data_IF_779884369684
#
_entry.id   IF_779884369684
#
_cell.length_a   1.000
_cell.length_b   1.000
_cell.length_c   1.000
_cell.angle_alpha   90.00
_cell.angle_beta   90.00
_cell.angle_gamma   90.00
#
_symmetry.space_group_name_H-M   'P 1'
#
loop_
_entity.id
_entity.type
_entity.pdbx_description
1 polymer ?
#
# COMPACT_ATOMS: atom_id res chain seq x y z
N UNK A 1 24.93 26.37 7.56
CA UNK A 1 26.07 26.10 7.63
C UNK A 1 26.54 26.25 5.17
N UNK A 2 25.55 25.87 4.81
CA UNK A 2 25.97 25.77 2.96
C UNK A 2 26.39 27.00 2.65
N UNK A 3 25.45 28.49 3.40
CA UNK A 3 25.44 29.36 2.26
C UNK A 3 27.24 30.08 2.52
N UNK A 4 27.55 29.93 3.85
CA UNK A 4 28.92 30.01 4.43
C UNK A 4 29.99 29.06 3.45
N UNK A 5 29.91 28.05 3.12
CA UNK A 5 31.00 27.24 2.02
C UNK A 5 30.80 27.92 0.54
N UNK A 6 30.08 28.79 0.48
CA UNK A 6 30.02 29.50 -1.24
C UNK A 6 31.17 29.85 -1.86
N UNK A 7 31.51 29.41 -2.94
CA UNK A 7 32.52 29.70 -3.83
C UNK A 7 32.28 30.54 -4.91
N UNK A 8 33.02 31.55 -5.06
CA UNK A 8 32.27 32.28 -6.66
C UNK A 8 32.56 31.78 -7.94
N UNK A 9 33.20 30.79 -8.21
CA UNK A 9 33.99 30.05 -9.59
C UNK A 9 32.50 28.91 -9.44
N UNK A 10 31.97 28.38 -8.84
CA UNK A 10 31.63 26.98 -8.47
C UNK A 10 30.12 27.09 -7.89
N UNK A 11 29.71 28.42 -7.75
CA UNK A 11 28.20 28.42 -7.46
C UNK A 11 26.79 27.73 -8.46
N UNK A 12 27.43 27.44 -9.40
CA UNK A 12 26.51 26.77 -10.07
C UNK A 12 26.40 25.06 -9.76
N UNK A 13 27.86 25.02 -9.42
CA UNK A 13 27.69 23.36 -9.15
C UNK A 13 27.21 23.07 -7.72
N UNK A 14 27.38 24.13 -6.90
CA UNK A 14 27.52 23.88 -5.30
C UNK A 14 25.98 24.08 -4.70
N UNK A 15 24.72 24.49 -5.67
CA UNK A 15 23.67 24.64 -6.17
C UNK A 15 23.23 23.56 -6.68
N UNK A 16 23.83 22.94 -8.01
CA UNK A 16 23.02 21.52 -8.34
C UNK A 16 23.48 19.98 -7.26
N UNK A 17 24.28 20.36 -6.58
CA UNK A 17 24.53 19.72 -5.83
C UNK A 17 23.65 19.70 -4.44
N UNK A 18 23.50 21.13 -3.88
CA UNK A 18 22.51 21.37 -2.73
C UNK A 18 21.07 20.74 -3.24
N UNK A 19 20.92 21.10 -4.32
CA UNK A 19 19.51 20.70 -5.04
C UNK A 19 18.98 19.13 -5.19
N UNK A 20 20.49 18.87 -5.94
CA UNK A 20 19.94 17.05 -6.09
C UNK A 20 19.95 16.17 -4.63
N UNK A 21 21.07 16.72 -3.87
CA UNK A 21 21.10 16.12 -2.36
C UNK A 21 19.65 16.55 -1.51
N UNK A 22 19.19 17.48 -1.98
CA UNK A 22 18.00 17.64 -0.86
C UNK A 22 16.60 17.16 -1.66
N UNK A 23 16.46 17.15 -2.60
CA UNK A 23 15.40 16.01 -3.41
C UNK A 23 16.15 14.61 -3.30
N UNK A 24 16.73 14.17 -3.10
CA UNK A 24 17.39 12.56 -3.01
C UNK A 24 16.88 12.32 -1.40
N UNK A 25 17.29 13.54 -0.50
CA UNK A 25 17.10 13.61 1.02
C UNK A 25 15.20 12.77 1.23
N UNK A 26 14.74 13.89 0.26
CA UNK A 26 13.39 14.11 0.45
C UNK A 26 12.33 13.05 0.12
N UNK A 27 13.12 12.26 -1.17
CA UNK A 27 12.50 11.08 -1.73
C UNK A 27 12.80 9.82 -1.13
N UNK A 28 13.77 9.60 -0.09
CA UNK A 28 14.46 8.61 0.58
C UNK A 28 13.55 8.70 2.04
N UNK A 29 13.76 10.10 2.45
CA UNK A 29 12.69 9.89 4.00
C UNK A 29 11.27 9.52 3.62
N UNK A 30 10.31 10.66 2.75
CA UNK A 30 9.57 10.73 2.45
C UNK A 30 8.63 8.58 2.08
N UNK A 31 9.75 8.29 0.97
CA UNK A 31 9.60 7.07 1.34
C UNK A 31 9.41 5.66 2.54
N UNK A 32 10.77 6.11 2.96
CA UNK A 32 10.72 5.42 4.21
C UNK A 32 9.80 5.35 5.23
N UNK A 33 9.27 6.78 4.93
CA UNK A 33 7.93 6.84 6.19
C UNK A 33 6.86 6.45 6.11
N UNK A 34 6.85 6.66 4.49
CA UNK A 34 5.27 5.27 3.78
C UNK A 34 5.62 4.24 4.21
N UNK A 35 6.56 3.67 3.90
CA UNK A 35 6.97 2.09 4.27
C UNK A 35 6.98 1.44 5.72
N UNK A 36 7.26 2.31 6.67
CA UNK A 36 7.18 2.19 7.79
C UNK A 36 5.86 2.09 8.45
N UNK A 37 5.17 3.87 7.96
CA UNK A 37 3.60 3.74 8.25
C UNK A 37 2.53 2.46 8.25
N UNK A 38 2.94 1.49 6.47
CA UNK A 38 2.52 0.68 6.40
C UNK A 38 2.50 -0.77 6.86
N UNK A 39 4.11 -0.41 7.64
CA UNK A 39 4.60 -1.90 8.18
C UNK A 39 3.64 -2.08 9.49
N UNK A 40 3.81 -0.60 10.29
CA UNK A 40 3.15 -0.50 11.76
C UNK A 40 1.46 -0.98 11.60
N UNK A 41 1.04 -1.07 10.64
CA UNK A 41 -0.94 -1.23 10.38
C UNK A 41 -0.60 -2.78 10.49
N UNK A 42 0.33 -3.70 9.96
CA UNK A 42 0.62 -4.88 9.39
C UNK A 42 1.53 -5.32 8.46
N UNK A 43 2.41 -6.23 9.27
CA UNK A 43 3.41 -6.28 8.07
C UNK A 43 2.93 -6.92 6.54
N UNK A 44 1.30 -7.65 6.50
CA UNK A 44 0.49 -7.87 5.30
C UNK A 44 0.87 -6.98 4.42
N UNK A 45 0.55 -5.81 4.80
CA UNK A 45 -0.24 -4.26 3.79
C UNK A 45 1.63 -4.13 3.13
N UNK A 46 2.63 -4.35 3.64
CA UNK A 46 3.91 -4.57 3.18
C UNK A 46 4.96 -5.64 2.33
N UNK A 47 4.34 -6.83 2.63
CA UNK A 47 4.86 -7.99 2.32
C UNK A 47 3.62 -8.24 0.72
N UNK A 48 2.57 -8.40 1.26
CA UNK A 48 1.37 -8.58 -0.27
C UNK A 48 1.69 -8.05 -1.46
N UNK A 49 1.57 -6.28 -1.23
CA UNK A 49 2.26 -5.82 -2.10
C UNK A 49 3.56 -5.87 -3.10
N UNK A 50 4.86 -6.05 -2.21
CA UNK A 50 6.04 -5.83 -2.45
C UNK A 50 6.26 -7.40 -3.70
N UNK A 51 5.37 -8.30 -2.83
CA UNK A 51 5.29 -9.71 -3.40
C UNK A 51 4.66 -9.55 -5.11
N UNK A 52 3.71 -8.56 -4.83
CA UNK A 52 2.52 -9.17 -6.11
C UNK A 52 3.41 -8.46 -7.16
N UNK A 53 4.57 -6.78 -6.72
CA UNK A 53 5.30 -6.49 -7.89
C UNK A 53 6.14 -7.01 -8.62
N UNK A 54 7.04 -7.48 -7.36
CA UNK A 54 8.31 -8.79 -8.07
C UNK A 54 7.20 -9.91 -8.49
N UNK A 55 6.43 -10.61 -8.37
CA UNK A 55 5.66 -11.36 -8.96
C UNK A 55 5.13 -11.45 -10.21
N UNK A 56 4.77 -9.99 -10.46
CA UNK A 56 4.30 -9.25 -11.99
C UNK A 56 5.75 -9.12 -13.18
N UNK A 57 6.53 -8.90 -12.32
CA UNK A 57 7.98 -8.29 -13.18
C UNK A 57 8.16 -9.59 -13.70
N UNK A 58 8.15 -10.66 -13.11
CA UNK A 58 8.84 -11.90 -13.43
C UNK A 58 7.97 -12.60 -14.31
N UNK A 59 6.14 -13.11 -13.87
CA UNK A 59 5.71 -13.66 -14.79
C UNK A 59 5.44 -12.62 -16.23
N UNK A 60 5.40 -11.74 -15.85
CA UNK A 60 5.50 -10.40 -17.24
C UNK A 60 6.61 -10.93 -18.28
N UNK A 61 7.71 -11.26 -17.69
CA UNK A 61 8.92 -11.30 -18.31
C UNK A 61 8.84 -13.35 -18.65
N UNK A 62 8.41 -14.27 -18.17
CA UNK A 62 8.10 -15.46 -18.65
C UNK A 62 6.85 -15.60 -19.50
N UNK A 63 5.40 -14.89 -19.24
CA UNK A 63 4.75 -14.95 -20.35
C UNK A 63 5.05 -14.11 -21.77
N UNK A 64 5.61 -13.00 -21.68
CA UNK A 64 6.75 -12.31 -23.08
C UNK A 64 7.89 -13.10 -23.48
N UNK A 65 8.77 -13.86 -22.90
CA UNK A 65 9.21 -14.86 -23.93
C UNK A 65 8.57 -16.05 -24.01
N UNK A 66 7.74 -16.71 -23.49
CA UNK A 66 6.95 -17.81 -24.22
C UNK A 66 5.99 -16.98 -25.45
N UNK A 67 4.81 -16.04 -25.73
CA UNK A 67 4.03 -15.71 -25.56
C UNK A 67 4.05 -14.11 -26.40
N UNK A 68 5.18 -13.59 -26.09
CA UNK A 68 5.55 -11.81 -26.91
C UNK A 68 5.77 -11.78 -28.41
N UNK A 69 4.89 -11.52 -28.81
CA UNK A 69 4.78 -11.29 -29.85
C UNK A 69 4.84 -9.19 -30.97
N UNK A 70 4.48 -8.76 -29.86
CA UNK A 70 3.47 -7.28 -29.95
C UNK A 70 4.44 -6.17 -28.53
N UNK A 71 5.33 -5.68 -29.54
CA UNK A 71 6.05 -4.71 -28.30
C UNK A 71 4.58 -3.47 -28.07
N UNK A 72 5.08 -3.33 -26.41
CA UNK A 72 4.24 -2.44 -26.02
C UNK A 72 4.36 -0.96 -25.65
N UNK A 73 5.66 -1.12 -25.68
CA UNK A 73 6.19 0.65 -26.06
C UNK A 73 7.35 0.18 -26.34
N UNK A 74 7.70 1.24 -27.98
CA UNK A 74 8.68 1.45 -29.03
C UNK A 74 10.09 1.73 -28.15
N UNK A 75 10.03 2.17 -27.32
CA UNK A 75 11.05 2.89 -26.07
C UNK A 75 11.63 1.60 -25.23
N UNK A 76 10.61 0.60 -25.29
CA UNK A 76 11.01 -0.50 -24.44
C UNK A 76 10.75 -1.68 -25.28
N UNK A 77 11.72 -2.32 -26.54
CA UNK A 77 10.55 -3.06 -27.48
C UNK A 77 11.37 -5.03 -26.64
N UNK A 78 11.36 -4.78 -25.77
CA UNK A 78 11.89 -6.64 -25.12
C UNK A 78 10.13 -6.98 -24.23
N UNK A 79 9.22 -5.52 -23.33
CA UNK A 79 8.04 -5.58 -23.42
C UNK A 79 7.36 -5.66 -23.91
N UNK A 80 6.41 -6.69 -24.01
CA UNK A 80 5.12 -6.92 -25.20
C UNK A 80 3.99 -6.92 -23.98
N UNK A 81 2.23 -6.93 -25.18
CA UNK A 81 1.39 -6.86 -24.62
C UNK A 81 0.95 -7.97 -23.79
N UNK A 82 1.35 -9.45 -24.43
CA UNK A 82 1.03 -10.98 -24.25
C UNK A 82 1.92 -10.75 -22.59
N UNK A 83 2.82 -10.35 -22.69
CA UNK A 83 3.33 -10.07 -21.34
C UNK A 83 2.67 -9.36 -19.96
N UNK A 84 2.44 -8.52 -20.27
CA UNK A 84 1.08 -7.78 -19.64
C UNK A 84 0.24 -8.07 -19.07
N UNK A 85 -0.11 -8.67 -20.00
CA UNK A 85 -2.07 -9.41 -19.82
C UNK A 85 -1.70 -10.61 -18.84
N UNK A 86 -0.68 -11.52 -19.75
CA UNK A 86 -0.64 -13.02 -18.92
C UNK A 86 0.20 -12.14 -17.14
N UNK A 87 1.17 -11.49 -17.04
CA UNK A 87 1.71 -10.93 -15.70
C UNK A 87 0.41 -10.30 -14.83
N UNK A 88 -0.75 -10.24 -15.30
CA UNK A 88 -1.92 -9.24 -14.83
C UNK A 88 -2.94 -10.41 -14.09
N UNK A 89 -3.08 -11.55 -15.06
CA UNK A 89 -4.00 -12.67 -14.31
C UNK A 89 -2.82 -13.41 -13.44
N UNK A 90 -1.66 -13.79 -13.27
CA UNK A 90 -0.54 -14.75 -12.68
C UNK A 90 -0.53 -13.93 -11.31
N UNK A 91 -0.40 -12.32 -11.54
CA UNK A 91 -0.24 -11.65 -10.15
C UNK A 91 -1.49 -11.50 -9.56
N UNK A 92 -2.84 -11.51 -9.78
CA UNK A 92 -4.00 -11.55 -9.24
C UNK A 92 -3.96 -13.15 -8.32
N UNK A 93 -4.34 -13.90 -9.18
CA UNK A 93 -4.11 -15.16 -8.36
C UNK A 93 -2.72 -15.65 -7.52
N UNK A 94 -2.01 -14.43 -7.74
CA UNK A 94 -0.64 -15.02 -6.57
C UNK A 94 -0.92 -13.98 -5.31
N UNK A 95 -1.58 -13.09 -5.71
CA UNK A 95 -1.88 -11.94 -4.76
C UNK A 95 -3.67 -12.49 -3.64
N UNK A 96 -4.00 -13.20 -4.42
CA UNK A 96 -5.19 -13.78 -3.89
C UNK A 96 -4.84 -15.35 -3.26
N UNK A 97 -3.75 -16.18 -3.50
CA UNK A 97 -2.99 -17.62 -3.00
C UNK A 97 -2.04 -16.59 -1.72
N UNK A 98 -1.25 -15.64 -1.71
CA UNK A 98 0.00 -14.87 -0.83
C UNK A 98 -1.00 -14.40 0.25
N UNK A 99 -2.25 -13.88 -0.01
CA UNK A 99 -2.86 -13.08 1.02
C UNK A 99 -3.89 -14.00 1.95
N UNK A 100 -4.36 -15.46 0.86
CA UNK A 100 -4.89 -16.70 2.08
C UNK A 100 -4.11 -16.96 3.28
N UNK A 101 -2.71 -17.44 2.29
CA UNK A 101 -1.67 -18.14 3.44
C UNK A 101 -1.17 -17.16 4.52
N UNK A 102 -1.39 -15.92 3.95
CA UNK A 102 -0.45 -14.71 5.16
C UNK A 102 -1.82 -14.50 5.85
N UNK A 103 -2.77 -14.16 5.83
CA UNK A 103 -3.94 -14.11 7.02
C UNK A 103 -4.17 -14.83 7.95
N UNK A 104 -3.82 -16.10 7.68
CA UNK A 104 -3.91 -17.22 8.94
C UNK A 104 -2.55 -16.59 9.89
N UNK A 105 -1.91 -15.99 9.78
CA UNK A 105 -0.89 -15.87 10.90
C UNK A 105 -1.05 -14.49 11.47
N UNK A 106 -0.92 -14.70 12.81
CA UNK A 106 -0.85 -13.69 13.40
C UNK A 106 0.21 -12.81 13.45
N UNK A 107 1.53 -13.41 13.42
CA UNK A 107 2.57 -12.60 13.30
C UNK A 107 2.44 -11.40 11.61
N UNK A 108 2.37 -11.49 10.93
CA UNK A 108 2.10 -11.02 9.61
C UNK A 108 0.64 -9.83 9.78
N UNK A 109 -0.47 -10.19 10.38
CA UNK A 109 -1.90 -9.56 10.43
C UNK A 109 -1.77 -8.19 11.14
N UNK A 110 -1.33 -8.62 12.54
CA UNK A 110 -1.26 -8.20 13.39
C UNK A 110 -0.58 -6.40 13.40
N UNK A 111 -0.68 -5.46 13.64
CA UNK A 111 -0.28 -3.84 13.77
C UNK A 111 1.12 -4.24 14.83
N UNK A 112 2.33 -3.74 15.27
CA UNK A 112 3.65 -3.21 16.03
C UNK A 112 3.05 -2.43 16.45
N UNK A 113 3.20 -3.18 17.98
CA UNK A 113 3.19 -1.71 19.30
C UNK A 113 4.43 -2.10 19.93
N UNK A 114 4.59 -0.84 20.50
CA UNK A 114 6.23 -0.77 21.30
C UNK A 114 5.34 -0.80 22.97
N UNK A 115 5.24 -1.73 23.45
CA UNK A 115 5.10 -2.13 25.07
C UNK A 115 6.32 -1.92 26.05
N UNK A 116 6.05 -0.68 26.64
CA UNK A 116 6.86 0.08 27.69
C UNK A 116 7.20 -0.75 29.22
N UNK A 117 6.70 -1.69 29.02
CA UNK A 117 6.66 -2.29 30.31
C UNK A 117 7.99 -3.17 30.23
N UNK A 118 7.83 -3.72 28.64
CA UNK A 118 8.74 -5.34 28.24
C UNK A 118 10.18 -4.33 27.55
N UNK A 119 9.84 -2.98 27.17
CA UNK A 119 10.58 -2.44 26.14
C UNK A 119 11.06 -3.09 25.04
N UNK A 120 9.89 -3.73 24.25
CA UNK A 120 10.18 -4.82 23.78
C UNK A 120 8.81 -4.42 22.17
N UNK A 121 8.88 -5.10 21.27
CA UNK A 121 8.05 -4.49 19.95
C UNK A 121 7.16 -6.08 20.25
N UNK A 122 6.17 -6.18 20.40
CA UNK A 122 5.01 -7.12 20.63
C UNK A 122 4.23 -6.64 19.64
N UNK A 123 3.57 -8.05 18.86
CA UNK A 123 2.81 -8.33 17.96
C UNK A 123 1.57 -9.26 18.00
N UNK A 124 1.04 -9.02 19.52
CA UNK A 124 -0.09 -9.75 20.23
C UNK A 124 -0.78 -9.30 19.90
N UNK A 125 -1.97 -9.22 18.94
CA UNK A 125 -3.37 -8.55 18.68
C UNK A 125 -4.64 -9.46 18.74
N UNK A 126 -5.69 -9.61 18.76
CA UNK A 126 -7.08 -10.24 18.19
C UNK A 126 -7.10 -9.61 16.95
N UNK A 127 -6.89 -10.30 15.98
CA UNK A 127 -7.45 -10.29 14.12
C UNK A 127 -8.46 -9.33 13.80
N UNK A 128 -8.35 -8.39 13.53
CA UNK A 128 -9.57 -7.33 13.06
C UNK A 128 -10.56 -8.39 12.21
N UNK A 129 -11.71 -7.88 12.00
CA UNK A 129 -12.52 -8.54 11.19
C UNK A 129 -12.36 -8.61 9.63
N UNK A 130 -10.99 -8.16 9.47
CA UNK A 130 -10.76 -7.47 7.68
C UNK A 130 -10.02 -9.31 7.48
N UNK A 131 -9.40 -9.81 8.57
CA UNK A 131 -8.80 -11.03 8.90
C UNK A 131 -9.37 -12.25 9.59
N UNK A 132 -10.68 -12.17 9.82
CA UNK A 132 -11.67 -13.26 10.37
C UNK A 132 -12.30 -14.01 9.12
N UNK A 133 -12.53 -15.36 8.67
CA UNK A 133 -12.95 -15.59 7.73
C UNK A 133 -14.51 -15.62 8.11
N UNK A 134 -14.75 -15.21 7.06
CA UNK A 134 -16.67 -14.76 6.79
C UNK A 134 -17.25 -15.51 5.24
N UNK A 135 -18.18 -15.81 5.59
CA UNK A 135 -19.12 -16.19 4.26
C UNK A 135 -19.56 -15.40 3.23
N UNK A 136 -19.33 -15.29 2.00
CA UNK A 136 -19.63 -14.40 0.92
C UNK A 136 -20.75 -15.40 -0.13
N UNK A 137 -22.19 -15.12 -0.35
CA UNK A 137 -23.01 -15.21 -1.00
C UNK A 137 -22.47 -15.30 -2.05
N UNK A 138 -22.50 -15.96 -3.21
CA UNK A 138 -21.87 -15.95 -4.61
C UNK A 138 -22.84 -15.39 -5.42
N UNK A 139 -22.92 -14.09 -6.48
CA UNK A 139 -23.32 -13.57 -7.52
C UNK A 139 -23.90 -14.77 -8.65
N UNK A 140 -25.28 -14.51 -8.34
CA UNK A 140 -26.04 -15.85 -9.53
C UNK A 140 -25.39 -16.07 -10.95
N UNK A 141 -24.58 -15.04 -11.21
CA UNK A 141 -23.81 -15.28 -12.90
C UNK A 141 -22.22 -16.01 -12.40
N UNK A 142 -21.60 -16.33 -11.23
CA UNK A 142 -20.87 -16.84 -10.99
C UNK A 142 -21.44 -18.48 -10.12
N UNK A 143 -22.50 -18.63 -9.64
CA UNK A 143 -22.88 -19.41 -9.28
C UNK A 143 -23.67 -20.51 -10.15
N UNK A 144 -23.71 -20.39 -11.44
CA UNK A 144 -24.08 -20.87 -12.62
C UNK A 144 -22.51 -21.95 -12.87
N UNK A 145 -21.69 -20.95 -12.82
CA UNK A 145 -19.87 -21.77 -13.41
C UNK A 145 -19.56 -22.90 -11.97
N UNK A 146 -19.81 -22.20 -10.67
CA UNK A 146 -19.20 -22.91 -9.73
C UNK A 146 -19.76 -23.87 -8.91
N UNK A 147 -21.57 -23.71 -8.80
CA UNK A 147 -21.98 -24.39 -8.01
C UNK A 147 -22.11 -24.36 -6.98
N UNK A 148 -21.23 -23.56 -6.44
CA UNK A 148 -21.57 -23.20 -5.07
C UNK A 148 -22.47 -22.11 -4.55
N UNK A 149 -22.81 -22.08 -3.22
CA UNK A 149 -23.70 -21.11 -3.07
C UNK A 149 -22.96 -20.25 -2.36
N UNK A 150 -22.19 -20.54 -1.23
CA UNK A 150 -21.18 -19.52 -0.37
C UNK A 150 -20.07 -19.97 -0.48
N UNK A 151 -18.83 -19.09 -0.41
CA UNK A 151 -17.53 -19.28 -0.10
C UNK A 151 -17.16 -18.15 1.31
N UNK A 152 -16.12 -18.68 1.57
CA UNK A 152 -15.36 -18.78 3.08
C UNK A 152 -14.02 -17.81 2.24
N UNK A 153 -13.77 -16.56 2.50
CA UNK A 153 -12.96 -15.47 1.87
C UNK A 153 -12.61 -14.50 3.23
N UNK A 154 -11.41 -14.34 3.22
CA UNK A 154 -10.70 -13.63 4.58
C UNK A 154 -11.24 -12.11 3.55
N UNK A 155 -12.40 -11.06 4.32
CA UNK A 155 -11.97 -9.57 3.50
C UNK A 155 -10.81 -9.36 2.88
N UNK A 156 -9.71 -9.51 3.54
CA UNK A 156 -8.19 -8.84 3.13
C UNK A 156 -8.48 -9.23 1.83
N UNK A 157 -8.85 -10.23 1.49
CA UNK A 157 -8.55 -10.90 -0.34
C UNK A 157 -9.17 -9.89 -1.30
N UNK A 158 -10.27 -9.44 -1.10
CA UNK A 158 -10.86 -8.40 -1.79
C UNK A 158 -9.96 -7.03 -2.27
N UNK A 159 -9.33 -6.53 -0.79
CA UNK A 159 -8.26 -5.76 -0.69
C UNK A 159 -6.86 -6.34 -1.82
N UNK A 160 -6.52 -7.90 -1.25
CA UNK A 160 -5.27 -8.01 -2.39
C UNK A 160 -5.65 -7.88 -3.86
N UNK A 161 -6.92 -8.04 -4.25
CA UNK A 161 -7.30 -7.94 -5.30
C UNK A 161 -7.21 -6.71 -6.29
N UNK A 162 -7.55 -5.31 -5.12
CA UNK A 162 -7.14 -3.87 -5.23
C UNK A 162 -5.80 -3.57 -5.35
N UNK A 163 -4.71 -4.36 -4.47
CA UNK A 163 -3.35 -4.17 -4.23
C UNK A 163 -2.78 -4.53 -5.71
N UNK A 164 -2.82 -5.98 -6.30
CA UNK A 164 -2.39 -6.62 -7.15
C UNK A 164 -3.08 -5.96 -8.50
N UNK A 165 -3.89 -5.70 -8.83
CA UNK A 165 -4.19 -5.10 -9.74
C UNK A 165 -3.76 -3.59 -10.00
N UNK A 166 -3.40 -3.20 -9.18
CA UNK A 166 -2.61 -1.97 -9.21
C UNK A 166 -0.94 -2.22 -9.66
N UNK A 167 -0.94 -3.18 -8.52
CA UNK A 167 0.67 -3.44 -9.06
C UNK A 167 1.41 -3.79 -10.47
N UNK A 168 0.26 -4.85 -11.08
CA UNK A 168 0.14 -4.96 -12.57
C UNK A 168 -0.22 -4.37 -13.71
N UNK A 169 -1.16 -2.92 -13.26
CA UNK A 169 -1.67 -1.90 -14.41
C UNK A 169 -0.78 -0.57 -13.94
N UNK A 170 -0.76 -0.29 -12.98
CA UNK A 170 0.41 0.64 -12.69
C UNK A 170 1.43 1.01 -12.32
N UNK A 171 1.50 -0.06 -11.49
CA UNK A 171 2.92 -0.24 -10.83
C UNK A 171 4.11 0.07 -12.60
N UNK A 172 4.18 -0.81 -13.05
CA UNK A 172 5.08 -1.29 -14.28
C UNK A 172 5.06 0.63 -14.79
N UNK A 173 4.38 1.06 -14.74
CA UNK A 173 4.37 2.82 -15.11
C UNK A 173 5.35 3.17 -14.51
N UNK A 174 6.04 3.06 -13.46
CA UNK A 174 7.37 3.98 -12.55
C UNK A 174 8.44 3.25 -13.12
N UNK A 175 8.51 2.03 -13.72
CA UNK A 175 9.70 1.24 -14.26
C UNK A 175 9.50 2.07 -15.66
N UNK A 176 8.55 1.97 -16.39
CA UNK A 176 8.52 2.69 -17.83
C UNK A 176 9.41 4.67 -17.63
N UNK A 177 8.38 4.98 -16.87
CA UNK A 177 8.95 6.43 -16.66
C UNK A 177 10.63 6.39 -16.23
N UNK A 178 11.47 6.22 -15.43
CA UNK A 178 12.31 5.52 -14.93
C UNK A 178 13.79 5.14 -16.15
N UNK A 179 12.94 4.18 -16.83
CA UNK A 179 13.55 3.85 -18.10
C UNK A 179 13.29 5.00 -19.38
N UNK A 180 12.87 5.54 -19.58
CA UNK A 180 11.95 7.14 -20.18
C UNK A 180 13.07 8.24 -19.77
N UNK A 181 13.30 8.29 -18.54
CA UNK A 181 14.14 9.49 -18.21
C UNK A 181 15.67 8.61 -18.22
N UNK A 182 16.08 7.96 -18.23
CA UNK A 182 17.13 7.23 -18.57
C UNK A 182 17.55 7.31 -20.14
N UNK A 183 16.57 7.08 -21.29
CA UNK A 183 17.21 7.07 -22.32
C UNK A 183 16.82 9.20 -22.74
N UNK A 184 16.52 9.67 -21.87
CA UNK A 184 16.48 11.42 -22.39
C UNK A 184 17.90 11.70 -22.19
N UNK A 185 18.59 11.13 -20.82
CA UNK A 185 19.95 11.78 -20.80
C UNK A 185 21.10 10.71 -21.64
N UNK A 186 20.54 9.73 -22.49
CA UNK A 186 21.46 8.69 -23.18
C UNK A 186 22.45 7.98 -22.31
N UNK A 187 21.89 7.86 -21.06
CA UNK A 187 21.76 6.99 -20.15
C UNK A 187 21.35 4.97 -20.21
N UNK A 188 22.44 4.27 -19.83
CA UNK A 188 21.44 2.98 -19.79
C UNK A 188 20.91 2.52 -18.28
N UNK A 189 21.59 2.94 -17.23
CA UNK A 189 21.73 2.77 -16.28
C UNK A 189 22.31 3.93 -15.53
N UNK A 190 21.42 3.91 -14.18
CA UNK A 190 21.65 5.24 -13.47
C UNK A 190 22.59 4.61 -12.53
N UNK A 191 23.33 3.79 -12.43
CA UNK A 191 24.27 3.12 -11.41
C UNK A 191 24.84 2.09 -11.98
N UNK A 192 26.08 1.52 -11.75
CA UNK A 192 26.92 0.03 -11.95
C UNK A 192 26.68 -0.41 -10.78
N UNK A 193 25.78 -0.27 -9.57
CA UNK A 193 26.42 -1.05 -8.08
C UNK A 193 26.21 -2.11 -8.58
N UNK A 194 26.07 -3.39 -8.90
CA UNK A 194 25.88 -4.85 -9.31
C UNK A 194 26.56 -4.94 -10.76
N UNK A 195 27.25 -5.45 -11.07
CA UNK A 195 28.01 -5.63 -12.43
C UNK A 195 26.73 -6.73 -12.88
N UNK A 196 26.44 -6.63 -14.11
CA UNK A 196 25.29 -7.45 -15.47
C UNK A 196 24.09 -6.95 -14.34
N UNK A 197 23.44 -6.37 -13.46
CA UNK A 197 21.94 -6.37 -12.72
C UNK A 197 21.73 -5.42 -12.83
N UNK A 198 22.01 -3.83 -13.35
CA UNK A 198 21.13 -3.23 -13.37
C UNK A 198 21.84 -2.11 -11.78
N UNK A 199 21.10 -0.71 -12.53
CA UNK A 199 21.22 -0.15 -10.77
C UNK A 199 20.14 -0.52 -9.62
N UNK A 200 20.69 -0.44 -8.35
CA UNK A 200 19.44 -0.57 -7.12
C UNK A 200 18.57 0.13 -7.70
N UNK A 201 18.71 1.52 -8.08
CA UNK A 201 17.46 2.44 -8.21
C UNK A 201 16.27 1.99 -8.90
N UNK A 202 16.49 0.69 -10.34
CA UNK A 202 15.95 0.78 -11.50
C UNK A 202 14.83 -0.56 -10.42
N UNK A 203 15.26 -1.13 -9.01
CA UNK A 203 14.43 -1.94 -8.66
C UNK A 203 13.25 -1.33 -7.76
N UNK A 204 13.58 -0.11 -7.23
CA UNK A 204 12.92 0.70 -6.16
C UNK A 204 11.50 1.27 -6.94
N UNK A 205 12.01 2.01 -8.23
CA UNK A 205 10.80 2.75 -9.21
C UNK A 205 9.62 2.50 -8.78
N UNK A 206 9.07 0.74 -9.33
CA UNK A 206 7.89 0.41 -9.01
C UNK A 206 7.35 -0.29 -7.24
N UNK A 207 8.38 0.00 -6.66
CA UNK A 207 8.06 -0.63 -4.99
C UNK A 207 7.62 1.20 -4.80
N UNK A 208 8.57 2.27 -5.17
CA UNK A 208 7.83 4.15 -4.56
C UNK A 208 6.77 3.68 -4.64
N UNK A 209 6.20 4.00 -6.11
CA UNK A 209 4.97 3.91 -6.47
C UNK A 209 3.74 2.97 -5.67
N UNK A 210 4.16 1.85 -5.37
CA UNK A 210 3.19 0.95 -4.79
C UNK A 210 3.33 1.21 -2.87
N UNK A 211 4.11 1.64 -2.68
CA UNK A 211 4.42 2.06 -1.47
C UNK A 211 2.97 3.32 -1.26
N UNK A 212 3.09 4.23 -1.85
CA UNK A 212 2.52 5.43 -1.59
C UNK A 212 0.80 4.66 -1.88
N UNK A 213 0.62 4.27 -3.06
CA UNK A 213 -0.62 3.80 -3.11
C UNK A 213 -1.50 2.68 -1.96
N UNK A 214 -0.50 1.97 -1.16
CA UNK A 214 -0.83 0.93 0.09
C UNK A 214 -1.47 2.17 0.72
N UNK A 215 -0.16 3.05 1.19
CA UNK A 215 -0.71 4.10 2.29
C UNK A 215 -2.06 4.95 1.96
N UNK A 216 -2.15 5.69 1.38
CA UNK A 216 -3.11 6.12 0.32
C UNK A 216 -4.83 5.38 0.92
N UNK A 217 -4.56 3.89 0.12
CA UNK A 217 -5.55 2.92 0.24
C UNK A 217 -5.79 2.75 1.64
N UNK A 218 -5.26 2.38 2.29
CA UNK A 218 -5.19 1.87 3.90
C UNK A 218 -5.62 3.23 4.53
N UNK A 219 -5.49 4.54 4.04
CA UNK A 219 -5.72 5.65 4.56
C UNK A 219 -7.48 5.79 4.18
N UNK A 220 -7.83 5.44 3.42
CA UNK A 220 -9.03 5.59 2.64
C UNK A 220 -9.69 4.50 2.71
N UNK A 221 -9.90 2.68 2.96
CA UNK A 221 -10.76 2.33 2.83
C UNK A 221 -10.29 1.21 3.86
N UNK A 222 -9.35 1.70 4.81
CA UNK A 222 -8.94 0.41 5.99
C UNK A 222 -9.52 1.40 7.34
N UNK A 223 -8.60 2.81 7.51
CA UNK A 223 -8.59 3.06 8.84
C UNK A 223 -10.13 4.11 8.93
N UNK A 224 -10.53 3.21 9.96
CA UNK A 224 -11.77 4.47 10.56
C UNK A 224 -11.49 5.54 11.32
N UNK A 225 -12.20 6.23 11.58
CA UNK A 225 -11.97 7.49 12.38
C UNK A 225 -11.88 6.81 13.78
N UNK A 226 -10.47 7.50 13.85
CA UNK A 226 -10.05 7.17 15.55
C UNK A 226 -10.37 7.45 16.67
N UNK A 227 -11.13 7.23 17.66
CA UNK A 227 -12.52 7.33 18.31
C UNK A 227 -11.33 8.43 19.80
N UNK A 228 -10.63 8.41 19.72
CA UNK A 228 -9.36 8.55 20.88
C UNK A 228 -9.00 10.23 20.23
N UNK A 229 -9.22 10.49 18.79
CA UNK A 229 -8.64 11.46 18.22
C UNK A 229 -9.92 12.45 17.61
N UNK A 230 -11.44 11.89 17.65
CA UNK A 230 -12.73 12.24 17.68
C UNK A 230 -13.19 12.72 18.66
N UNK A 231 -12.49 12.23 20.20
CA UNK A 231 -12.60 12.55 21.66
C UNK A 231 -11.64 13.95 21.82
N UNK A 232 -10.77 13.92 21.07
CA UNK A 232 -9.98 15.01 21.57
C UNK A 232 -10.46 16.04 20.66
N UNK A 233 -10.90 15.80 19.12
CA UNK A 233 -11.65 17.10 18.27
C UNK A 233 -12.80 17.56 19.28
N UNK A 234 -13.71 16.80 19.84
CA UNK A 234 -14.79 17.03 20.74
C UNK A 234 -14.76 17.51 21.40
N UNK A 235 -13.76 17.45 22.81
CA UNK A 235 -12.98 18.10 23.72
C UNK A 235 -12.54 19.93 23.47
N UNK A 236 -12.21 19.69 21.75
CA UNK A 236 -11.90 21.36 21.37
C UNK A 236 -13.39 22.10 20.95
N UNK A 237 -13.78 21.39 21.02
CA UNK A 237 -15.60 22.23 20.58
C UNK A 237 -16.30 23.59 21.58
N UNK A 238 -16.55 24.09 21.46
CA UNK A 238 -17.55 24.82 22.08
C UNK A 238 -18.42 23.89 23.26
N UNK A 239 -18.55 24.68 24.69
CA UNK A 239 -19.80 23.95 25.04
C UNK A 239 -20.74 23.24 24.69
N UNK A 240 -22.03 24.25 23.95
CA UNK A 240 -22.95 24.01 23.51
C UNK A 240 -23.08 23.29 22.72
N UNK A 241 -22.07 23.22 21.91
CA UNK A 241 -21.53 22.14 20.35
C UNK A 241 -21.44 20.61 21.26
N UNK A 242 -20.54 20.60 22.13
CA UNK A 242 -20.48 19.11 23.11
C UNK A 242 -21.69 18.78 23.46
N UNK A 243 -22.50 19.67 24.17
CA UNK A 243 -23.65 19.27 24.69
C UNK A 243 -24.71 18.94 23.39
N UNK A 244 -25.36 19.64 22.45
CA UNK A 244 -26.01 19.12 21.38
C UNK A 244 -25.51 17.56 20.77
N UNK A 245 -23.96 17.48 20.57
CA UNK A 245 -23.73 16.50 20.13
C UNK A 245 -23.52 15.08 21.28
N UNK A 246 -23.68 15.17 22.37
CA UNK A 246 -23.95 14.93 23.13
C UNK A 246 -25.33 13.55 23.48
N UNK A 247 -26.58 15.23 23.08
CA UNK A 247 -27.67 14.63 23.21
C UNK A 247 -28.05 13.93 21.49
N UNK A 248 -27.35 14.09 20.60
CA UNK A 248 -27.88 13.26 19.23
C UNK A 248 -27.47 12.12 19.64
N UNK A 249 -26.32 12.01 20.25
CA UNK A 249 -25.53 10.76 20.29
C UNK A 249 -26.38 9.95 21.19
N UNK A 250 -26.69 10.67 22.33
CA UNK A 250 -27.54 9.78 23.24
C UNK A 250 -29.09 9.46 22.94
N UNK A 251 -29.68 10.15 22.06
CA UNK A 251 -30.97 10.17 21.14
C UNK A 251 -30.48 8.84 20.18
N UNK A 252 -29.58 8.82 19.48
CA UNK A 252 -29.40 7.28 18.60
C UNK A 252 -29.16 6.19 19.75
N UNK A 253 -28.33 5.84 20.55
CA UNK A 253 -27.96 4.94 21.55
C UNK A 253 -29.11 4.61 22.07
N UNK A 254 -30.19 5.14 22.22
CA UNK A 254 -31.28 5.06 22.84
C UNK A 254 -32.44 4.21 21.79
N UNK A 255 -32.64 4.94 21.00
CA UNK A 255 -32.86 4.12 19.54
C UNK A 255 -32.49 3.03 18.79
N UNK A 256 -31.34 2.71 19.00
CA UNK A 256 -30.20 1.09 19.26
C UNK A 256 -30.77 0.64 20.47
N UNK A 257 -31.50 0.63 21.49
CA UNK A 257 -31.81 -0.07 22.47
C UNK A 257 -30.72 -0.49 23.41
N UNK A 258 -29.38 0.54 23.10
CA UNK A 258 -27.59 0.30 24.17
C UNK A 258 -28.32 1.14 25.31
N UNK A 259 -28.70 1.97 25.61
CA UNK A 259 -28.99 2.79 26.52
C UNK A 259 -30.82 2.69 27.27
N UNK A 260 -31.07 2.14 28.12
CA UNK A 260 -32.23 2.33 29.21
C UNK A 260 -32.48 4.03 28.88
N UNK A 261 -33.60 4.28 28.53
CA UNK A 261 -34.13 5.12 28.42
C UNK A 261 -33.97 5.68 30.54
N UNK A 262 -33.33 6.44 30.99
CA UNK A 262 -33.35 6.74 32.21
C UNK A 262 -35.12 7.56 32.54
N UNK A 263 -35.64 6.29 33.34
CA UNK A 263 -37.11 6.52 33.96
C UNK A 263 -36.67 8.00 35.08
N UNK A 264 -37.25 9.02 34.52
CA UNK A 264 -37.22 10.12 35.61
C UNK A 264 -38.30 9.67 36.08
N UNK A 265 -38.26 8.56 37.36
CA UNK A 265 -39.11 8.66 38.95
C UNK A 265 -38.21 9.80 39.56
N UNK A 266 -39.37 10.72 39.67
CA UNK A 266 -39.48 11.52 40.54
C UNK A 266 -38.89 12.33 41.35
#
# INVERSE_FOLDING_TARGET
>A
MFVLSLVKKHYRLQFYMFGWTHVTLLIVVTQSHLVIHNLFEGMIWFIVPISCVICNDIMAYMFGFFFGRTPLIKLSPKKTWEGFIGGFFATVVFGLLLSYVMSGYRCFVCPVEYNNDTNSFTVDCEPSDLFRLQEYNIPGLIQSVIGWKTVQMYPFQIHSIALSTFASLIGPFGGFFASGFKRAFKIKDFANTIPGHGGIMDRFDCQYLMATFVNVYIASFIRGPNPSKLMQQFLTLRPDQQLHIFNTLKSHLTDQGMLTAATEDE
#
